data_IF_034911112079
#
_entry.id   IF_034911112079
#
_cell.length_a   1.000
_cell.length_b   1.000
_cell.length_c   1.000
_cell.angle_alpha   90.00
_cell.angle_beta   90.00
_cell.angle_gamma   90.00
#
_symmetry.space_group_name_H-M   'P 1'
#
loop_
_entity.id
_entity.type
_entity.pdbx_description
1 polymer ?
#
# COMPACT_ATOMS: atom_id res chain seq x y z
N UNK A 1 14.18 -2.02 2.50
CA UNK A 1 13.89 -0.83 1.50
C UNK A 1 12.17 -1.07 1.06
N UNK A 2 11.44 -0.13 1.83
CA UNK A 2 10.25 -0.19 1.62
C UNK A 2 9.08 0.46 0.14
N UNK A 3 8.62 -0.75 -0.29
CA UNK A 3 8.17 -0.14 -1.74
C UNK A 3 7.00 0.21 -1.50
N UNK A 4 6.46 1.40 -2.37
CA UNK A 4 5.34 2.04 -2.16
C UNK A 4 4.82 2.16 -3.70
N UNK A 5 3.24 1.73 -3.26
CA UNK A 5 2.28 1.80 -4.70
C UNK A 5 1.35 2.58 -4.93
N UNK A 6 1.04 3.44 -5.71
CA UNK A 6 -0.13 4.06 -6.02
C UNK A 6 -1.34 3.93 -6.50
N UNK A 7 -2.77 3.36 -5.73
CA UNK A 7 -3.56 2.86 -6.65
C UNK A 7 -4.98 3.71 -7.49
N UNK A 8 -4.57 3.15 -8.76
CA UNK A 8 -5.03 3.69 -10.07
C UNK A 8 -6.30 3.68 -10.03
N UNK A 9 -6.65 2.32 -9.32
CA UNK A 9 -8.16 1.74 -9.96
C UNK A 9 -8.36 0.92 -8.46
N UNK A 10 -9.58 1.39 -8.04
CA UNK A 10 -10.13 1.05 -6.30
C UNK A 10 -11.53 0.10 -6.89
N UNK A 11 -12.36 -0.33 -8.04
CA UNK A 11 -13.20 -0.80 -8.20
C UNK A 11 -13.41 -1.93 -7.77
N UNK A 12 -14.67 -2.33 -6.86
CA UNK A 12 -14.78 -3.22 -6.05
C UNK A 12 -14.65 -2.89 -4.27
N UNK A 13 -13.70 -2.08 -3.93
CA UNK A 13 -12.83 -2.36 -3.16
C UNK A 13 -12.91 -0.69 -2.59
N UNK A 14 -13.87 0.26 -2.81
CA UNK A 14 -13.86 1.70 -2.26
C UNK A 14 -14.02 1.86 -0.90
N UNK A 15 -14.14 1.07 -0.19
CA UNK A 15 -14.13 1.20 1.43
C UNK A 15 -12.68 1.05 1.66
N UNK A 16 -11.94 0.54 1.11
CA UNK A 16 -10.47 -0.07 1.72
C UNK A 16 -9.55 0.80 0.65
N UNK A 17 -9.77 0.98 -0.77
CA UNK A 17 -8.63 1.71 -1.53
C UNK A 17 -9.31 3.32 -2.31
N UNK A 18 -8.64 3.92 -2.01
CA UNK A 18 -8.74 5.51 -2.00
C UNK A 18 -8.23 5.63 -4.11
N UNK A 19 -8.22 6.35 -4.54
CA UNK A 19 -7.36 6.33 -6.32
C UNK A 19 -6.32 7.90 -6.15
N UNK A 20 -5.94 7.27 -6.15
CA UNK A 20 -4.49 8.18 -6.42
C UNK A 20 -4.02 8.27 -5.44
N UNK A 21 -3.92 7.48 -4.09
CA UNK A 21 -3.29 7.47 -2.35
C UNK A 21 -2.37 6.27 -2.61
N UNK A 22 -1.01 7.03 -1.78
CA UNK A 22 0.23 6.03 -1.50
C UNK A 22 -0.25 4.43 -0.58
N UNK A 23 0.56 3.50 -1.30
CA UNK A 23 0.34 2.97 -0.09
C UNK A 23 1.62 2.02 0.39
N UNK A 24 1.67 1.68 1.39
CA UNK A 24 2.77 0.67 1.55
C UNK A 24 2.93 -0.73 0.98
N UNK A 25 3.81 -1.40 0.17
CA UNK A 25 3.83 -2.54 0.03
C UNK A 25 4.56 -3.83 1.21
N UNK A 26 4.14 -4.48 1.64
CA UNK A 26 4.40 -5.82 2.90
C UNK A 26 5.38 -6.62 1.79
N UNK A 27 4.02 -7.26 1.07
CA UNK A 27 4.81 -7.99 -0.01
C UNK A 27 4.70 -8.49 -1.53
N UNK A 28 5.57 -8.33 -2.62
CA UNK A 28 5.23 -8.94 -3.54
C UNK A 28 5.25 -10.11 -4.54
N UNK A 29 3.78 -10.28 -5.08
CA UNK A 29 3.63 -11.77 -5.81
C UNK A 29 4.02 -12.88 -5.19
N UNK A 30 3.54 -12.99 -3.50
CA UNK A 30 2.93 -14.05 -2.86
C UNK A 30 2.01 -15.03 -3.26
N UNK A 31 1.23 -14.14 -4.43
CA UNK A 31 0.25 -14.89 -4.98
C UNK A 31 -0.04 -14.29 -6.46
N UNK A 32 0.28 -15.40 -7.53
CA UNK A 32 0.72 -14.42 -8.67
C UNK A 32 -0.66 -13.43 -9.23
N UNK A 33 -0.15 -12.65 -9.29
CA UNK A 33 -1.20 -11.61 -9.94
C UNK A 33 -1.48 -10.32 -8.42
N UNK A 34 -1.24 -10.59 -7.62
CA UNK A 34 -1.71 -10.50 -6.52
C UNK A 34 -0.49 -9.46 -5.93
N UNK A 35 -0.79 -8.22 -4.77
CA UNK A 35 -0.15 -7.50 -3.79
C UNK A 35 -0.19 -7.92 -2.70
N UNK A 36 0.25 -7.62 -1.49
CA UNK A 36 -0.07 -7.20 -0.19
C UNK A 36 0.23 -5.76 -0.10
N UNK A 37 -0.84 -4.98 0.37
CA UNK A 37 -0.65 -3.73 1.34
C UNK A 37 -1.11 -3.60 2.63
N UNK A 38 -1.05 -2.58 3.05
CA UNK A 38 -1.79 -1.76 4.65
C UNK A 38 -2.55 -0.93 3.87
N UNK A 39 -4.22 -1.20 3.91
CA UNK A 39 -5.21 -0.54 2.82
C UNK A 39 -5.41 1.01 4.25
N UNK A 40 -6.83 1.46 3.95
CA UNK A 40 -7.44 2.25 4.77
C UNK A 40 -8.04 1.85 6.37
N UNK A 41 -7.82 0.47 6.27
CA UNK A 41 -8.85 -0.61 7.18
C UNK A 41 -7.46 -0.73 8.35
N UNK A 42 -6.06 -0.25 7.59
CA UNK A 42 -4.72 -0.56 8.20
C UNK A 42 -4.45 -2.05 9.01
N UNK A 43 -5.72 -2.62 7.72
CA UNK A 43 -5.06 -4.49 7.75
C UNK A 43 -4.13 -4.50 6.29
N UNK A 44 -3.74 -5.99 6.02
CA UNK A 44 -2.88 -6.58 5.37
C UNK A 44 -3.86 -7.49 4.78
N UNK A 45 -3.73 -6.54 3.42
CA UNK A 45 -5.02 -7.48 2.32
C UNK A 45 -4.39 -7.63 0.59
N UNK A 46 -4.99 -8.65 0.31
CA UNK A 46 -4.08 -9.04 -1.00
C UNK A 46 -5.17 -8.27 -2.16
N UNK A 47 -4.75 -7.55 -2.88
CA UNK A 47 -5.61 -6.88 -3.93
C UNK A 47 -4.80 -6.89 -5.61
N UNK A 48 -5.32 -7.13 -6.52
CA UNK A 48 -4.55 -7.37 -8.00
C UNK A 48 -3.59 -6.12 -8.28
N UNK A 49 -2.56 -6.53 -8.93
CA UNK A 49 -1.56 -5.90 -9.03
C UNK A 49 -1.88 -4.95 -10.14
N UNK A 50 -2.57 -5.01 -10.77
CA UNK A 50 -3.17 -3.64 -11.58
C UNK A 50 -3.98 -2.91 -11.24
N UNK A 51 -4.45 -2.68 -10.20
CA UNK A 51 -4.73 -1.64 -9.04
C UNK A 51 -3.77 -0.51 -8.87
N UNK A 52 -2.67 -0.75 -9.35
CA UNK A 52 -1.66 -0.44 -8.53
C UNK A 52 -0.38 -0.18 -9.31
N UNK A 53 0.14 0.92 -9.21
CA UNK A 53 1.64 1.33 -10.03
C UNK A 53 2.75 1.92 -9.07
N UNK A 54 3.88 1.00 -9.27
CA UNK A 54 5.21 1.18 -8.14
C UNK A 54 5.54 2.80 -8.79
N UNK A 55 6.14 2.94 -7.41
CA UNK A 55 6.70 4.48 -7.08
C UNK A 55 8.01 4.12 -6.27
N UNK A 56 8.79 4.65 -7.34
CA UNK A 56 10.42 4.97 -6.30
C UNK A 56 10.49 6.64 -5.72
N UNK A 57 10.38 6.33 -4.43
CA UNK A 57 10.27 7.58 -3.11
C UNK A 57 11.73 8.02 -2.95
N UNK A 58 11.86 9.48 -2.74
CA UNK A 58 13.05 9.56 -2.54
C UNK A 58 13.26 8.75 -0.74
N UNK A 59 14.52 8.52 -0.53
CA UNK A 59 14.87 7.79 0.92
C UNK A 59 13.91 8.62 2.34
N UNK A 60 14.20 9.68 2.22
CA UNK A 60 13.64 10.36 3.17
C UNK A 60 11.89 10.59 3.29
N UNK A 61 11.69 10.31 2.08
CA UNK A 61 10.39 10.34 2.31
C UNK A 61 9.74 9.13 2.40
N UNK A 62 10.63 7.86 2.20
CA UNK A 62 9.99 6.43 2.55
C UNK A 62 10.06 5.98 3.44
N UNK A 63 11.38 6.87 4.39
CA UNK A 63 11.35 6.25 6.00
C UNK A 63 10.24 7.14 7.08
N UNK A 64 9.96 8.71 6.53
CA UNK A 64 9.30 9.47 6.89
C UNK A 64 7.55 8.56 7.05
N UNK A 65 7.31 8.26 5.57
CA UNK A 65 6.09 7.68 5.28
C UNK A 65 5.85 6.20 6.14
N UNK A 66 6.84 5.17 6.12
CA UNK A 66 6.79 3.97 6.84
C UNK A 66 6.46 4.11 7.90
N UNK A 67 7.25 5.18 8.91
CA UNK A 67 6.98 5.26 10.29
C UNK A 67 6.09 6.10 10.83
N UNK A 68 4.99 6.93 10.01
CA UNK A 68 3.69 7.84 10.24
C UNK A 68 2.86 6.75 9.71
N UNK A 69 3.24 5.31 8.96
CA UNK A 69 1.95 4.67 8.54
C UNK A 69 2.38 3.49 9.66
N UNK A 70 3.33 3.12 10.29
CA UNK A 70 2.98 1.91 11.07
C UNK A 70 3.15 2.13 12.77
N UNK A 71 2.98 3.65 12.75
CA UNK A 71 3.14 3.92 14.07
C UNK A 71 1.25 3.99 14.80
N UNK A 72 0.55 4.74 13.39
CA UNK A 72 -1.09 4.57 13.43
C UNK A 72 -1.27 3.16 13.67
N UNK A 73 -0.33 1.88 13.92
CA UNK A 73 -0.95 0.43 13.79
C UNK A 73 -0.56 0.32 15.07
N UNK A 74 0.45 0.28 15.63
CA UNK A 74 0.85 0.17 16.97
C UNK A 74 0.49 0.30 18.31
N UNK A 75 -0.78 1.51 18.16
CA UNK A 75 -1.94 2.30 19.02
C UNK A 75 -3.39 1.47 19.04
N UNK A 76 -2.91 0.42 18.99
CA UNK A 76 -4.72 -0.35 18.88
C UNK A 76 -4.28 -1.70 19.52
#
# INVERSE_FOLDING_TARGET
>A
MNKFVICVNSKGCEASLEKWKLYPVLEEDEVSGFIRIIDETKEDYLYPKDYFLAVELPVVVAERLEKEYFAEIEDV
#
